data_IF_152196813311
#
_entry.id   IF_152196813311
#
_cell.length_a   1.000
_cell.length_b   1.000
_cell.length_c   1.000
_cell.angle_alpha   90.00
_cell.angle_beta   90.00
_cell.angle_gamma   90.00
#
_symmetry.space_group_name_H-M   'P 1'
#
loop_
_entity.id
_entity.type
_entity.pdbx_description
1 polymer ?
#
# COMPACT_ATOMS: atom_id res chain seq x y z
N UNK A 1 -5.77 -4.24 -2.58
CA UNK A 1 -5.69 -5.65 -3.36
C UNK A 1 -5.26 -6.58 -2.86
N UNK A 2 -4.28 -6.49 -1.60
CA UNK A 2 -4.00 -7.97 -1.09
C UNK A 2 -4.47 -7.89 0.18
N UNK A 3 -5.57 -7.40 0.60
CA UNK A 3 -6.28 -7.20 1.80
C UNK A 3 -7.47 -8.39 1.74
N UNK A 4 -7.93 -8.91 0.63
CA UNK A 4 -8.46 -10.17 0.55
C UNK A 4 -7.75 -11.81 0.28
N UNK A 5 -6.49 -11.69 0.32
CA UNK A 5 -5.28 -12.62 0.88
C UNK A 5 -5.95 -13.54 2.15
N UNK A 6 -6.76 -14.40 1.81
CA UNK A 6 -7.35 -15.35 3.38
C UNK A 6 -5.76 -15.96 4.23
N UNK A 7 -6.69 -16.73 5.24
CA UNK A 7 -5.46 -17.94 5.34
C UNK A 7 -5.45 -18.66 4.24
N UNK A 8 -6.84 -18.87 4.06
CA UNK A 8 -6.79 -20.09 2.66
C UNK A 8 -5.58 -19.98 1.62
N UNK A 9 -5.40 -18.91 1.13
CA UNK A 9 -4.59 -18.47 -0.24
C UNK A 9 -3.29 -18.64 0.75
N UNK A 10 -3.00 -18.22 1.67
CA UNK A 10 -1.38 -18.08 2.01
C UNK A 10 -1.42 -19.86 2.13
N UNK A 11 -2.37 -20.65 2.93
CA UNK A 11 -1.72 -22.53 2.65
C UNK A 11 -1.36 -23.00 1.28
N UNK A 12 -2.38 -22.29 0.50
CA UNK A 12 -2.33 -22.60 -1.40
C UNK A 12 -1.04 -22.17 -1.64
N UNK A 13 -0.08 -21.42 -1.53
CA UNK A 13 0.93 -20.40 -1.68
C UNK A 13 2.06 -21.42 -0.77
N UNK A 14 1.93 -21.79 -0.19
CA UNK A 14 2.66 -22.48 0.67
C UNK A 14 2.97 -23.84 -0.10
N UNK A 15 1.79 -24.51 -0.12
CA UNK A 15 1.68 -25.55 -0.84
C UNK A 15 2.42 -25.84 -2.33
N UNK A 16 2.03 -24.72 -2.86
CA UNK A 16 2.66 -24.45 -4.34
C UNK A 16 3.87 -24.26 -4.63
N UNK A 17 4.36 -23.03 -3.52
CA UNK A 17 5.90 -22.82 -3.21
C UNK A 17 6.47 -24.60 -2.68
N UNK A 18 6.18 -25.33 -2.07
CA UNK A 18 6.95 -26.71 -1.57
C UNK A 18 6.91 -27.53 -2.54
N UNK A 19 5.78 -27.31 -3.70
CA UNK A 19 5.46 -27.76 -4.67
C UNK A 19 6.82 -28.13 -5.93
N UNK A 20 6.87 -26.80 -6.58
CA UNK A 20 7.02 -26.38 -7.70
C UNK A 20 8.57 -25.83 -6.74
N UNK A 21 9.47 -25.66 -5.58
CA UNK A 21 10.62 -25.71 -5.25
C UNK A 21 10.84 -26.70 -4.42
N UNK A 22 10.04 -27.82 -4.40
CA UNK A 22 10.72 -29.05 -3.57
C UNK A 22 10.63 -28.32 -1.84
N UNK A 23 10.23 -29.26 -0.75
CA UNK A 23 9.79 -29.09 0.32
C UNK A 23 11.45 -28.82 1.34
N UNK A 24 13.06 -29.38 0.51
CA UNK A 24 13.98 -30.00 1.40
C UNK A 24 14.46 -28.24 0.70
N UNK A 25 14.17 -27.74 -0.30
CA UNK A 25 15.03 -26.60 -0.64
C UNK A 25 14.29 -25.05 -0.19
N UNK A 26 12.89 -25.28 -0.21
CA UNK A 26 12.38 -23.72 0.48
C UNK A 26 13.35 -23.42 1.72
N UNK A 27 13.53 -24.01 2.89
CA UNK A 27 13.85 -23.75 3.82
C UNK A 27 15.61 -23.18 3.60
N UNK A 28 16.18 -23.75 2.93
CA UNK A 28 17.55 -23.47 2.55
C UNK A 28 17.57 -22.07 1.33
N UNK A 29 16.67 -22.15 0.65
CA UNK A 29 15.97 -20.68 -0.11
C UNK A 29 15.96 -19.69 0.70
N UNK A 30 15.27 -19.94 1.86
CA UNK A 30 14.85 -18.69 3.27
C UNK A 30 15.73 -18.31 3.79
N UNK A 31 16.54 -19.41 4.24
CA UNK A 31 18.03 -18.74 4.83
C UNK A 31 19.33 -18.36 4.12
N UNK A 32 19.31 -18.78 2.48
CA UNK A 32 20.32 -17.85 1.96
C UNK A 32 19.32 -16.16 2.06
N UNK A 33 18.20 -16.18 1.69
CA UNK A 33 17.40 -14.74 1.71
C UNK A 33 17.77 -14.03 3.01
N UNK A 34 17.41 -14.64 3.51
CA UNK A 34 17.77 -14.01 5.21
C UNK A 34 19.22 -13.72 5.35
N UNK A 35 20.14 -14.67 5.52
CA UNK A 35 21.52 -14.13 5.52
C UNK A 35 21.92 -12.95 4.32
N UNK A 36 21.70 -13.14 3.13
CA UNK A 36 22.10 -12.27 2.30
C UNK A 36 21.40 -10.69 2.40
N UNK A 37 19.81 -10.78 2.82
CA UNK A 37 19.69 -8.98 3.28
C UNK A 37 20.04 -9.08 4.63
N UNK A 38 20.55 -10.10 5.56
CA UNK A 38 21.82 -9.46 6.65
C UNK A 38 22.64 -8.85 5.81
N UNK A 39 23.96 -9.68 4.69
CA UNK A 39 24.68 -8.53 4.37
C UNK A 39 24.61 -7.41 3.79
N UNK A 40 23.45 -7.33 3.22
CA UNK A 40 22.66 -5.89 2.70
C UNK A 40 22.77 -5.19 3.65
N UNK A 41 22.02 -5.35 4.73
CA UNK A 41 22.11 -4.75 5.99
C UNK A 41 22.96 -3.82 6.77
N UNK A 42 24.61 -4.98 6.94
CA UNK A 42 25.62 -5.05 6.90
C UNK A 42 26.53 -3.70 6.06
N UNK A 43 26.31 -3.95 5.38
CA UNK A 43 27.41 -2.93 4.20
C UNK A 43 26.66 -1.94 4.37
N UNK A 44 24.89 -1.86 3.97
CA UNK A 44 24.52 -0.32 3.91
C UNK A 44 24.62 0.64 5.30
N UNK A 45 24.85 0.04 6.68
CA UNK A 45 25.17 0.34 7.72
C UNK A 45 26.51 0.50 7.42
N UNK A 46 27.44 -0.15 7.02
CA UNK A 46 29.02 0.34 7.18
C UNK A 46 29.53 1.40 6.63
N UNK A 47 28.82 1.10 5.14
CA UNK A 47 28.91 2.70 4.17
C UNK A 47 28.40 3.57 4.67
N UNK A 48 27.08 3.95 5.35
CA UNK A 48 26.55 4.65 5.76
C UNK A 48 27.59 5.65 7.08
N UNK A 49 28.13 4.66 7.45
CA UNK A 49 29.17 5.06 8.81
C UNK A 49 30.15 5.47 8.26
N UNK A 50 30.72 5.19 6.99
CA UNK A 50 32.22 5.27 6.71
C UNK A 50 31.88 6.91 5.94
N UNK A 51 30.56 6.85 5.13
CA UNK A 51 29.69 8.59 4.82
C UNK A 51 29.55 9.49 5.84
N UNK A 52 29.61 8.95 6.86
CA UNK A 52 29.26 9.60 8.03
C UNK A 52 30.67 10.45 8.67
N UNK A 53 31.77 9.09 8.56
CA UNK A 53 32.55 9.86 9.10
C UNK A 53 33.66 10.75 8.52
N UNK A 54 33.37 10.30 6.81
CA UNK A 54 34.16 11.51 5.61
C UNK A 54 33.33 12.29 5.37
N UNK A 55 32.23 12.97 5.55
CA UNK A 55 31.60 13.84 5.29
C UNK A 55 31.19 14.78 5.99
N UNK A 56 31.42 14.92 7.34
CA UNK A 56 31.20 15.70 8.32
C UNK A 56 29.85 16.16 8.26
N UNK A 57 29.56 17.63 8.59
CA UNK A 57 28.05 17.53 9.36
C UNK A 57 26.71 17.71 7.89
N UNK A 58 26.91 17.62 6.76
CA UNK A 58 26.56 17.45 5.10
C UNK A 58 25.28 15.92 5.34
N UNK A 59 25.74 15.26 6.26
CA UNK A 59 24.93 13.86 6.76
C UNK A 59 24.03 14.39 7.31
N UNK A 60 23.74 15.14 8.10
CA UNK A 60 22.46 15.70 8.77
C UNK A 60 21.08 15.78 7.90
N UNK A 61 21.61 16.76 6.62
CA UNK A 61 20.47 16.82 5.84
C UNK A 61 20.07 16.13 5.43
N UNK A 62 20.58 14.62 5.09
CA UNK A 62 20.22 13.42 4.86
C UNK A 62 19.28 12.49 5.98
N UNK A 63 19.56 13.09 7.45
CA UNK A 63 19.11 12.38 8.48
C UNK A 63 17.55 12.66 8.57
N UNK A 64 17.43 13.89 8.32
CA UNK A 64 16.27 14.62 8.83
C UNK A 64 15.13 13.45 7.83
N UNK A 65 14.99 13.81 6.33
CA UNK A 65 14.37 12.57 5.80
C UNK A 65 14.13 11.40 5.80
N UNK A 66 15.53 10.69 6.37
CA UNK A 66 15.78 9.36 6.67
C UNK A 66 14.22 8.92 7.93
N UNK A 67 14.38 9.95 8.94
CA UNK A 67 14.16 10.07 10.06
C UNK A 67 12.43 10.01 9.44
N UNK A 68 12.09 11.30 8.83
CA UNK A 68 10.50 11.17 8.48
C UNK A 68 10.03 10.10 7.76
N UNK A 69 10.51 9.61 7.03
CA UNK A 69 10.74 7.71 6.16
C UNK A 69 10.04 7.08 7.21
N UNK A 70 10.89 6.98 8.22
CA UNK A 70 10.74 5.75 9.65
C UNK A 70 9.79 5.98 10.41
N UNK A 71 9.22 7.39 10.77
CA UNK A 71 7.94 8.01 11.47
C UNK A 71 6.68 7.58 10.64
N UNK A 72 6.90 8.12 9.34
CA UNK A 72 5.66 8.01 8.31
C UNK A 72 5.23 6.19 8.20
N UNK A 73 6.47 5.43 8.29
CA UNK A 73 6.28 3.85 8.61
C UNK A 73 5.63 3.40 9.54
N UNK A 74 6.37 4.42 10.97
CA UNK A 74 5.68 3.87 12.22
C UNK A 74 4.23 4.22 12.34
N UNK A 75 3.77 5.03 11.83
CA UNK A 75 2.60 5.85 11.65
C UNK A 75 1.84 5.17 11.30
N UNK A 76 0.91 3.78 11.65
CA UNK A 76 0.13 2.79 11.81
C UNK A 76 -0.72 3.64 11.37
N UNK A 77 -1.57 3.85 10.03
CA UNK A 77 -2.83 4.55 9.96
C UNK A 77 -3.76 4.05 10.33
N UNK A 78 -3.90 2.40 10.50
CA UNK A 78 -4.56 1.77 11.38
C UNK A 78 -5.50 1.70 12.72
N UNK A 79 -4.24 2.00 13.75
CA UNK A 79 -4.36 2.40 14.92
C UNK A 79 -4.96 4.15 15.07
N UNK A 80 -5.01 4.62 13.99
CA UNK A 80 -5.17 6.38 14.36
C UNK A 80 -6.55 6.03 13.37
N UNK A 81 -6.85 5.52 12.72
CA UNK A 81 -8.43 5.33 11.70
C UNK A 81 -9.12 4.24 13.40
N UNK A 82 -8.45 3.57 13.66
CA UNK A 82 -9.00 2.70 14.75
C UNK A 82 -9.60 3.46 16.08
N UNK A 83 -8.27 4.20 16.85
CA UNK A 83 -8.58 5.05 17.87
C UNK A 83 -9.57 6.09 17.44
N UNK A 84 -10.07 7.06 16.11
CA UNK A 84 -10.64 8.25 16.02
C UNK A 84 -12.00 7.35 15.74
N UNK A 85 -12.34 5.45 15.34
CA UNK A 85 -13.83 5.13 15.30
C UNK A 85 -13.65 4.71 16.19
N UNK A 86 -13.09 4.08 16.85
CA UNK A 86 -13.32 3.09 18.47
C UNK A 86 -13.44 3.85 19.62
N UNK A 87 -12.77 5.14 19.96
CA UNK A 87 -12.52 5.91 21.46
C UNK A 87 -13.66 6.92 21.11
N UNK A 88 -13.94 7.52 20.24
CA UNK A 88 -14.77 8.24 20.38
C UNK A 88 -16.64 8.27 19.70
N UNK A 89 -17.15 6.99 19.72
CA UNK A 89 -18.30 6.49 19.77
C UNK A 89 -18.92 4.92 20.13
N UNK A 90 -19.82 4.80 21.52
CA UNK A 90 -20.48 3.43 21.30
C UNK A 90 -21.57 3.82 20.31
N UNK A 91 -20.94 3.03 18.52
CA UNK A 91 -21.44 2.57 18.20
C UNK A 91 -21.78 3.16 16.65
N UNK A 92 -20.60 3.72 15.89
CA UNK A 92 -20.74 4.34 14.45
C UNK A 92 -21.25 3.28 13.70
N UNK A 93 -21.89 2.13 13.75
CA UNK A 93 -22.14 1.70 12.59
C UNK A 93 -23.96 1.15 12.80
N UNK A 94 -24.48 1.71 13.69
CA UNK A 94 -25.82 1.30 14.04
C UNK A 94 -26.34 -0.45 13.94
N UNK A 95 -25.51 -1.40 14.70
CA UNK A 95 -25.87 -2.65 14.41
C UNK A 95 -26.33 -3.05 15.25
N UNK A 96 -26.85 -2.65 16.38
CA UNK A 96 -28.06 -2.81 17.73
C UNK A 96 -29.36 -2.92 16.82
N UNK A 97 -29.37 -1.82 15.47
CA UNK A 97 -30.55 -1.57 14.88
C UNK A 97 -31.37 -2.33 14.14
N UNK A 98 -30.28 -3.41 13.62
CA UNK A 98 -30.58 -4.89 13.11
C UNK A 98 -30.51 -6.34 13.51
N UNK A 99 -30.74 -6.18 14.75
CA UNK A 99 -30.86 -7.24 16.15
C UNK A 99 -32.74 -6.95 16.32
N UNK A 100 -33.25 -6.01 15.87
CA UNK A 100 -34.84 -5.99 16.69
C UNK A 100 -36.06 -5.38 15.25
N UNK A 101 -36.66 -6.42 14.96
CA UNK A 101 -37.78 -5.73 14.01
C UNK A 101 -38.30 -4.71 13.41
N UNK A 102 -38.24 -4.86 12.00
CA UNK A 102 -38.49 -3.82 10.89
C UNK A 102 -40.30 -4.07 10.95
N UNK A 103 -40.40 -2.83 9.94
CA UNK A 103 -40.70 -2.85 8.84
C UNK A 103 -40.49 -1.81 8.19
N UNK A 104 -40.09 -1.98 6.60
CA UNK A 104 -40.78 -1.61 5.55
C UNK A 104 -40.26 -0.41 4.92
N UNK A 105 -39.92 -0.19 3.74
CA UNK A 105 -40.39 0.59 2.63
C UNK A 105 -39.00 2.33 2.63
N UNK A 106 -38.19 2.61 1.55
CA UNK A 106 -38.06 1.49 0.17
C UNK A 106 -38.57 2.44 -0.84
N UNK A 107 -37.17 3.12 -1.63
CA UNK A 107 -36.61 3.36 -3.15
C UNK A 107 -36.28 4.88 -2.97
N UNK A 108 -35.05 5.78 -3.81
CA UNK A 108 -35.19 6.48 -4.56
C UNK A 108 -33.37 5.67 -5.41
N UNK A 109 -33.66 5.31 -6.68
CA UNK A 109 -32.65 5.53 -7.85
C UNK A 109 -32.75 6.54 -8.21
N UNK A 110 -31.92 7.25 -8.54
CA UNK A 110 -31.40 8.08 -10.00
C UNK A 110 -30.08 8.81 -10.34
N UNK A 111 -29.67 9.03 -11.34
CA UNK A 111 -29.21 9.41 -11.87
C UNK A 111 -27.88 9.09 -12.31
N UNK A 112 -27.93 9.10 -13.77
CA UNK A 112 -25.93 8.80 -14.49
C UNK A 112 -25.12 9.92 -14.41
N UNK A 113 -24.06 9.27 -14.42
CA UNK A 113 -22.88 10.34 -15.41
C UNK A 113 -21.91 9.58 -15.67
N UNK A 114 -21.85 9.73 -17.01
CA UNK A 114 -20.56 9.18 -17.83
C UNK A 114 -19.31 10.34 -17.67
N UNK A 115 -18.53 9.92 -17.12
CA UNK A 115 -17.38 11.09 -16.60
C UNK A 115 -16.24 11.00 -17.93
N UNK A 116 -15.21 12.06 -18.71
CA UNK A 116 -14.95 11.92 -19.61
C UNK A 116 -13.19 11.79 -19.74
N UNK A 117 -12.81 11.22 -20.67
CA UNK A 117 -11.37 11.03 -20.69
C UNK A 117 -10.39 12.27 -21.11
N UNK A 118 -9.43 12.37 -20.59
CA UNK A 118 -8.82 13.81 -20.54
C UNK A 118 -8.17 13.07 -22.17
N UNK A 119 -7.65 14.18 -22.91
CA UNK A 119 -7.19 14.02 -24.02
C UNK A 119 -5.48 13.91 -23.94
N UNK A 120 -5.06 12.94 -24.38
CA UNK A 120 -3.58 12.95 -24.10
C UNK A 120 -2.44 13.73 -25.58
N UNK A 121 -1.60 14.32 -25.32
CA UNK A 121 -1.09 15.28 -25.81
C UNK A 121 -0.62 14.39 -27.30
N UNK A 122 -1.16 15.34 -28.46
CA UNK A 122 -0.79 14.91 -29.94
C UNK A 122 0.72 14.85 -30.14
N UNK A 123 0.99 13.40 -31.00
CA UNK A 123 3.02 13.50 -31.16
C UNK A 123 2.97 14.47 -32.30
N UNK A 124 4.18 14.78 -32.85
CA UNK A 124 4.83 15.91 -33.36
C UNK A 124 4.79 15.50 -34.88
N UNK A 125 3.91 16.46 -35.65
CA UNK A 125 3.37 16.15 -36.91
C UNK A 125 1.85 15.85 -36.76
N UNK A 126 1.03 15.54 -36.14
CA UNK A 126 -0.42 15.04 -36.13
C UNK A 126 -0.78 16.18 -36.61
N UNK A 127 -2.08 16.15 -37.08
CA UNK A 127 -3.18 17.27 -37.37
C UNK A 127 -4.36 17.23 -36.02
N UNK A 128 -4.13 18.54 -35.49
CA UNK A 128 -5.36 18.80 -34.36
C UNK A 128 -6.56 18.62 -35.04
N UNK A 129 -7.49 17.29 -33.81
CA UNK A 129 -8.99 17.58 -34.51
C UNK A 129 -9.43 18.73 -34.91
N UNK A 130 -10.45 18.68 -35.70
CA UNK A 130 -11.07 19.83 -36.07
C UNK A 130 -12.17 20.39 -35.31
N UNK A 131 -12.27 21.33 -34.50
CA UNK A 131 -13.80 21.17 -33.75
C UNK A 131 -14.50 21.98 -34.70
N UNK A 132 -15.56 21.36 -35.27
CA UNK A 132 -16.70 21.98 -35.68
C UNK A 132 -17.55 23.08 -34.78
N UNK A 133 -17.60 23.32 -33.95
CA UNK A 133 -18.05 24.38 -33.08
C UNK A 133 -17.09 25.95 -33.51
N UNK A 134 -16.16 25.83 -34.25
CA UNK A 134 -15.36 27.12 -33.98
C UNK A 134 -15.60 27.73 -35.34
N UNK A 135 -16.96 29.01 -35.36
CA UNK A 135 -17.20 29.72 -36.13
C UNK A 135 -17.26 31.19 -35.82
#
# INVERSE_FOLDING_TARGET
MFESVGWGEILVLIVAGLFILGPERLPEAAAWVGRSMRKVRDFASGARNQLKDEMGPEFEDFRKPLEDLRELRNFDPKRVVTKHLFDDDPDPLGLNNINGTAPANGHSTAAATSQPSSPEPLKPGEKPPVDPDAT
#
